data_IF_699114901597
#
_entry.id   IF_699114901597
#
_cell.length_a   1.000
_cell.length_b   1.000
_cell.length_c   1.000
_cell.angle_alpha   90.00
_cell.angle_beta   90.00
_cell.angle_gamma   90.00
#
_symmetry.space_group_name_H-M   'P 1'
#
loop_
_entity.id
_entity.type
_entity.pdbx_description
1 polymer ?
#
# COMPACT_ATOMS: atom_id res chain seq x y z
N UNK A 1 -47.60 91.07 -2.33
CA UNK A 1 -46.71 90.91 -4.13
C UNK A 1 -45.91 90.41 -3.47
N UNK A 2 -45.65 88.40 -3.32
CA UNK A 2 -45.27 87.70 -4.74
C UNK A 2 -43.41 88.06 -5.21
N UNK A 3 -43.09 86.68 -5.06
CA UNK A 3 -43.35 85.74 -4.74
C UNK A 3 -41.72 85.15 -4.00
N UNK A 4 -41.53 83.35 -3.65
CA UNK A 4 -41.00 82.71 -2.83
C UNK A 4 -39.59 82.15 -4.23
N UNK A 5 -38.60 81.73 -3.33
CA UNK A 5 -37.28 81.63 -4.15
C UNK A 5 -37.44 80.77 -4.81
N UNK A 6 -36.01 81.35 -5.78
CA UNK A 6 -36.20 80.10 -6.85
C UNK A 6 -35.58 78.56 -6.37
N UNK A 7 -36.15 77.74 -7.26
CA UNK A 7 -36.40 76.31 -7.04
C UNK A 7 -35.52 75.84 -7.98
N UNK A 8 -34.37 75.05 -8.30
CA UNK A 8 -33.16 74.92 -8.35
C UNK A 8 -33.45 73.78 -9.36
N UNK A 9 -33.10 73.44 -10.95
CA UNK A 9 -33.57 73.01 -11.68
C UNK A 9 -32.81 71.40 -11.66
N UNK A 10 -32.24 71.06 -10.46
CA UNK A 10 -31.21 69.99 -9.85
C UNK A 10 -31.99 69.01 -9.34
N UNK A 11 -33.36 68.94 -9.11
CA UNK A 11 -34.49 67.85 -8.77
C UNK A 11 -35.04 67.44 -9.69
N UNK A 12 -34.90 67.04 -11.16
CA UNK A 12 -35.11 66.21 -12.08
C UNK A 12 -33.74 65.73 -12.64
N UNK A 13 -32.21 66.41 -12.44
CA UNK A 13 -30.89 65.65 -13.25
C UNK A 13 -30.22 64.35 -11.73
N UNK A 14 -30.54 65.07 -10.57
CA UNK A 14 -30.29 64.28 -9.15
C UNK A 14 -30.59 62.56 -9.99
N UNK A 15 -32.23 62.12 -9.87
CA UNK A 15 -32.41 61.22 -10.00
C UNK A 15 -32.30 60.40 -11.69
N UNK A 16 -31.99 61.28 -12.31
CA UNK A 16 -31.75 60.65 -14.04
C UNK A 16 -30.24 60.59 -13.71
N UNK A 17 -28.77 61.02 -13.17
CA UNK A 17 -27.80 60.99 -12.99
C UNK A 17 -28.05 59.69 -11.80
N UNK A 18 -28.70 59.49 -11.23
CA UNK A 18 -28.61 58.40 -10.30
C UNK A 18 -29.03 57.12 -10.96
N UNK A 19 -30.03 56.88 -12.24
CA UNK A 19 -30.28 55.83 -12.51
C UNK A 19 -29.44 55.89 -14.10
N UNK A 20 -28.51 56.44 -14.32
CA UNK A 20 -27.39 56.32 -15.26
C UNK A 20 -26.03 56.02 -14.66
N UNK A 21 -25.93 56.47 -13.42
CA UNK A 21 -24.90 55.42 -12.56
C UNK A 21 -25.47 54.12 -11.56
N UNK A 22 -26.85 54.11 -11.93
CA UNK A 22 -27.05 52.55 -11.52
C UNK A 22 -27.18 51.84 -12.44
N UNK A 23 -27.33 52.05 -13.82
CA UNK A 23 -27.26 51.45 -15.19
C UNK A 23 -25.14 51.35 -15.36
N UNK A 24 -24.66 51.91 -15.05
CA UNK A 24 -23.11 52.06 -15.46
C UNK A 24 -22.44 51.01 -14.66
N UNK A 25 -23.10 51.30 -13.09
CA UNK A 25 -22.49 49.91 -11.95
C UNK A 25 -23.29 49.03 -12.17
N UNK A 26 -23.98 48.55 -12.71
CA UNK A 26 -24.44 47.27 -13.73
C UNK A 26 -23.68 46.77 -14.31
N UNK A 27 -23.30 47.85 -15.99
CA UNK A 27 -22.60 47.68 -16.86
C UNK A 27 -21.51 47.42 -16.86
N UNK A 28 -20.61 47.99 -15.64
CA UNK A 28 -19.44 47.32 -14.62
C UNK A 28 -19.32 46.23 -14.10
N UNK A 29 -20.73 45.40 -13.52
CA UNK A 29 -20.61 43.96 -13.00
C UNK A 29 -20.43 43.32 -14.02
N UNK A 30 -21.18 43.75 -15.29
CA UNK A 30 -21.56 42.62 -16.44
C UNK A 30 -20.21 42.37 -17.14
N UNK A 31 -18.95 42.74 -17.07
CA UNK A 31 -18.16 42.58 -17.49
C UNK A 31 -17.20 40.92 -17.13
N UNK A 32 -17.34 40.81 -15.56
CA UNK A 32 -17.12 39.57 -14.94
C UNK A 32 -17.97 38.26 -15.21
N UNK A 33 -19.29 38.54 -15.81
CA UNK A 33 -20.09 37.38 -16.69
C UNK A 33 -20.35 37.44 -18.37
N UNK A 34 -19.89 38.01 -19.11
CA UNK A 34 -19.82 38.00 -20.52
C UNK A 34 -18.08 37.83 -20.73
N UNK A 35 -16.87 37.92 -20.00
CA UNK A 35 -15.91 36.86 -20.01
C UNK A 35 -15.76 35.53 -20.09
N UNK A 36 -17.05 35.25 -19.68
CA UNK A 36 -17.20 33.19 -19.52
C UNK A 36 -17.65 32.53 -20.59
N UNK A 37 -18.95 33.37 -20.49
CA UNK A 37 -20.17 32.63 -21.39
C UNK A 37 -21.24 33.36 -22.61
N UNK A 38 -20.42 34.25 -23.64
CA UNK A 38 -20.82 34.13 -25.04
C UNK A 38 -20.21 33.66 -26.29
N UNK A 39 -19.01 32.77 -26.08
CA UNK A 39 -18.47 32.37 -27.41
C UNK A 39 -17.94 31.26 -26.98
N UNK A 40 -18.10 30.66 -25.77
CA UNK A 40 -16.85 29.13 -25.21
C UNK A 40 -17.63 28.50 -24.58
N UNK A 41 -19.15 28.66 -24.11
CA UNK A 41 -20.15 27.19 -24.08
C UNK A 41 -19.85 25.62 -24.73
N UNK A 42 -19.50 26.48 -26.44
CA UNK A 42 -19.33 24.82 -26.67
C UNK A 42 -17.96 24.38 -26.72
N UNK A 43 -17.14 25.43 -26.98
CA UNK A 43 -15.30 24.95 -27.07
C UNK A 43 -14.88 24.66 -25.43
N UNK A 44 -15.67 25.00 -24.14
CA UNK A 44 -14.77 24.38 -23.14
C UNK A 44 -15.37 22.62 -22.42
N UNK A 45 -16.98 22.92 -23.21
CA UNK A 45 -17.31 21.51 -22.84
C UNK A 45 -16.77 20.55 -23.64
N UNK A 46 -16.90 20.39 -25.11
CA UNK A 46 -15.41 19.92 -25.60
C UNK A 46 -14.31 19.87 -25.03
N UNK A 47 -13.52 20.58 -24.95
CA UNK A 47 -12.10 20.34 -24.26
C UNK A 47 -12.25 19.62 -22.66
N UNK A 48 -12.87 20.10 -21.75
CA UNK A 48 -13.45 19.26 -21.21
C UNK A 48 -13.84 17.58 -21.27
N UNK A 49 -14.37 17.73 -22.18
CA UNK A 49 -14.89 15.88 -22.57
C UNK A 49 -13.73 15.40 -23.13
N UNK A 50 -12.90 15.94 -23.99
CA UNK A 50 -11.31 15.75 -24.61
C UNK A 50 -10.36 15.09 -23.85
N UNK A 51 -10.20 15.92 -22.48
CA UNK A 51 -9.77 15.71 -21.36
C UNK A 51 -9.78 15.16 -20.61
N UNK A 52 -10.91 14.34 -20.63
CA UNK A 52 -11.64 13.69 -19.44
C UNK A 52 -11.43 12.44 -20.06
N UNK A 53 -11.50 12.12 -21.56
CA UNK A 53 -11.80 10.87 -22.34
C UNK A 53 -9.61 10.08 -22.57
N UNK A 54 -9.21 11.64 -22.50
CA UNK A 54 -7.60 11.44 -22.52
C UNK A 54 -7.28 11.00 -21.24
N UNK A 55 -7.71 11.90 -20.69
CA UNK A 55 -7.20 10.73 -18.93
C UNK A 55 -8.00 9.69 -18.99
N UNK A 56 -9.56 8.86 -19.04
CA UNK A 56 -9.33 7.81 -18.67
C UNK A 56 -8.43 6.87 -19.47
N UNK A 57 -8.73 7.17 -20.58
CA UNK A 57 -7.75 5.79 -21.89
C UNK A 57 -6.39 5.80 -21.11
N UNK A 58 -5.60 6.92 -20.74
CA UNK A 58 -4.05 6.69 -19.59
C UNK A 58 -4.73 6.06 -18.54
N UNK A 59 -5.85 6.23 -17.95
CA UNK A 59 -5.51 5.29 -16.60
C UNK A 59 -6.09 3.70 -16.79
N UNK A 60 -7.52 3.56 -18.12
CA UNK A 60 -7.28 1.99 -18.89
C UNK A 60 -6.10 1.24 -19.13
N UNK A 61 -4.71 2.11 -20.08
CA UNK A 61 -3.25 1.87 -20.25
C UNK A 61 -2.55 1.28 -19.30
N UNK A 62 -2.61 2.59 -18.05
CA UNK A 62 -1.82 2.19 -16.61
C UNK A 62 -2.71 1.08 -15.93
N UNK A 63 -4.07 0.97 -15.75
CA UNK A 63 -4.46 -0.25 -15.07
C UNK A 63 -3.72 -1.68 -15.99
N UNK A 64 -4.49 -1.66 -17.15
CA UNK A 64 -3.78 -2.86 -18.05
C UNK A 64 -2.39 -2.87 -17.91
N UNK A 65 -1.36 -2.11 -17.66
CA UNK A 65 0.11 -2.19 -17.55
C UNK A 65 0.54 -2.92 -16.29
N UNK A 66 -0.37 -2.68 -15.16
CA UNK A 66 -0.65 -3.12 -13.83
C UNK A 66 -0.76 -4.27 -13.58
N UNK A 67 -1.76 -4.74 -14.21
CA UNK A 67 -2.43 -6.29 -13.99
C UNK A 67 -1.48 -6.61 -14.98
N UNK A 68 -0.99 -6.55 -15.94
CA UNK A 68 0.17 -7.73 -16.62
C UNK A 68 0.87 -7.31 -15.86
N UNK A 69 1.94 -6.36 -15.10
CA UNK A 69 2.86 -6.47 -14.37
C UNK A 69 2.42 -7.50 -13.02
N UNK A 70 1.51 -7.58 -12.45
CA UNK A 70 1.51 -8.36 -11.39
C UNK A 70 1.13 -9.69 -12.00
N UNK A 71 0.39 -10.15 -13.01
CA UNK A 71 0.33 -11.19 -13.27
C UNK A 71 1.64 -11.91 -13.53
N UNK A 72 2.61 -11.06 -14.03
CA UNK A 72 4.01 -11.06 -14.88
C UNK A 72 4.88 -11.69 -13.40
N UNK A 73 4.93 -10.75 -12.00
CA UNK A 73 5.40 -11.35 -10.70
C UNK A 73 4.96 -12.01 -10.35
N UNK A 74 3.19 -12.92 -10.58
CA UNK A 74 2.72 -13.95 -9.99
C UNK A 74 3.58 -15.33 -10.52
N UNK A 75 3.46 -15.28 -12.16
CA UNK A 75 4.00 -16.22 -12.74
C UNK A 75 5.54 -16.43 -12.65
N UNK A 76 5.91 -15.42 -12.25
CA UNK A 76 7.69 -15.95 -12.02
C UNK A 76 7.91 -16.15 -10.52
N UNK A 77 7.12 -15.55 -9.57
CA UNK A 77 7.07 -16.39 -8.44
C UNK A 77 6.47 -17.67 -8.41
N UNK A 78 5.65 -18.32 -9.20
CA UNK A 78 5.17 -19.57 -9.19
C UNK A 78 6.30 -20.79 -10.22
N UNK A 79 6.31 -20.21 -11.03
CA UNK A 79 7.53 -20.66 -11.77
C UNK A 79 8.89 -20.93 -10.71
N UNK A 80 9.10 -19.70 -9.79
CA UNK A 80 9.94 -19.87 -8.69
C UNK A 80 10.35 -21.03 -7.93
N UNK A 81 8.42 -20.84 -7.36
CA UNK A 81 8.49 -21.29 -6.24
C UNK A 81 8.25 -23.33 -6.90
N UNK A 82 7.75 -23.37 -7.65
CA UNK A 82 7.66 -24.70 -8.84
C UNK A 82 8.85 -25.48 -9.04
N UNK A 83 9.99 -24.69 -9.09
CA UNK A 83 11.35 -25.19 -9.14
C UNK A 83 12.11 -25.42 -7.81
N UNK A 84 11.51 -24.97 -6.77
CA UNK A 84 12.17 -24.81 -5.48
C UNK A 84 10.79 -25.77 -4.55
N UNK A 85 9.69 -25.82 -5.27
CA UNK A 85 9.11 -26.92 -4.27
C UNK A 85 9.33 -28.63 -4.28
N UNK A 86 10.41 -28.99 -5.41
CA UNK A 86 10.75 -29.88 -6.05
C UNK A 86 12.02 -30.52 -4.99
N UNK A 87 12.72 -29.95 -4.29
CA UNK A 87 14.10 -29.60 -4.00
C UNK A 87 14.08 -28.77 -2.54
N UNK A 88 13.32 -28.25 -2.07
CA UNK A 88 13.04 -28.00 -0.74
C UNK A 88 12.21 -28.35 -0.06
N UNK A 89 11.66 -28.64 1.16
CA UNK A 89 10.89 -29.08 1.98
C UNK A 89 10.58 -27.68 3.72
N UNK A 90 9.80 -26.94 3.13
CA UNK A 90 9.34 -26.02 4.52
C UNK A 90 9.12 -26.34 5.41
N UNK A 91 9.83 -26.10 6.77
CA UNK A 91 9.38 -26.16 7.87
C UNK A 91 9.38 -24.65 8.73
N UNK A 92 7.99 -24.95 9.10
CA UNK A 92 7.96 -23.43 10.12
C UNK A 92 8.31 -23.53 11.41
N UNK A 93 8.63 -22.99 12.02
CA UNK A 93 9.01 -22.05 13.25
C UNK A 93 7.99 -20.84 13.82
N UNK A 94 7.51 -20.67 14.54
CA UNK A 94 7.42 -19.41 15.39
C UNK A 94 7.40 -18.83 16.15
N UNK A 95 7.64 -17.83 16.40
CA UNK A 95 7.99 -16.62 17.49
C UNK A 95 6.87 -16.55 18.61
N UNK A 96 7.40 -17.29 19.81
CA UNK A 96 6.30 -16.92 21.28
C UNK A 96 6.23 -15.17 21.22
N UNK A 97 5.13 -14.87 21.42
CA UNK A 97 4.66 -13.29 21.45
C UNK A 97 5.18 -13.01 23.13
N UNK A 98 5.39 -13.89 24.10
CA UNK A 98 5.63 -13.64 25.23
C UNK A 98 7.43 -13.99 25.89
N UNK A 99 7.83 -15.03 25.38
CA UNK A 99 9.63 -14.92 25.14
C UNK A 99 10.27 -14.62 24.42
N UNK A 100 10.01 -14.50 23.40
CA UNK A 100 10.42 -14.22 22.00
C UNK A 100 11.28 -15.91 21.53
N UNK A 101 10.88 -17.13 22.24
CA UNK A 101 11.74 -18.03 21.86
C UNK A 101 11.10 -18.50 20.47
N UNK A 102 11.56 -19.48 19.88
CA UNK A 102 11.46 -19.84 18.68
C UNK A 102 10.94 -21.35 19.23
N UNK A 103 9.44 -21.15 18.63
CA UNK A 103 8.66 -22.77 18.97
C UNK A 103 8.18 -23.24 17.57
N UNK A 104 8.75 -24.57 17.52
CA UNK A 104 8.53 -25.48 16.37
C UNK A 104 7.28 -26.34 16.68
N UNK A 105 6.33 -26.37 16.26
CA UNK A 105 5.13 -26.89 16.37
C UNK A 105 5.04 -28.52 15.64
N UNK A 106 5.34 -29.10 16.78
CA UNK A 106 5.40 -30.83 15.63
C UNK A 106 3.89 -31.37 16.47
N UNK A 107 3.27 -32.73 15.59
CA UNK A 107 2.34 -33.61 15.82
C UNK A 107 2.46 -34.09 17.44
N UNK A 108 3.91 -34.40 17.86
CA UNK A 108 3.77 -34.45 18.89
C UNK A 108 3.83 -33.62 20.46
N UNK A 109 3.72 -32.30 20.28
CA UNK A 109 3.94 -31.11 21.00
C UNK A 109 4.98 -29.92 20.52
N UNK A 110 5.34 -29.17 21.04
CA UNK A 110 6.05 -28.00 21.07
C UNK A 110 7.17 -27.92 21.19
N UNK A 111 8.25 -28.36 20.01
CA UNK A 111 9.65 -28.34 21.05
C UNK A 111 9.99 -26.54 20.64
N UNK A 112 10.40 -26.08 21.72
CA UNK A 112 11.29 -24.99 21.99
C UNK A 112 12.80 -24.84 21.85
N UNK A 113 13.12 -23.90 20.82
CA UNK A 113 14.27 -23.63 20.14
C UNK A 113 14.73 -22.36 20.82
N UNK A 114 14.82 -22.32 22.05
CA UNK A 114 15.26 -21.32 23.18
C UNK A 114 16.36 -19.92 22.73
N UNK A 115 16.33 -19.08 22.81
CA UNK A 115 17.43 -17.94 22.22
C UNK A 115 18.34 -18.21 23.05
N UNK A 116 19.38 -19.02 23.56
CA UNK A 116 20.36 -19.06 23.87
C UNK A 116 20.59 -21.02 23.31
N UNK A 117 20.15 -21.00 22.32
CA UNK A 117 20.42 -22.24 21.43
C UNK A 117 21.35 -22.11 20.88
N UNK A 118 22.49 -22.40 21.14
CA UNK A 118 24.26 -22.53 20.75
C UNK A 118 24.41 -23.43 19.47
N UNK A 119 25.05 -22.37 18.61
CA UNK A 119 25.27 -22.54 17.03
C UNK A 119 24.73 -24.30 16.94
N UNK A 120 25.82 -25.28 17.04
CA UNK A 120 25.77 -26.56 17.53
C UNK A 120 24.29 -27.35 17.62
N UNK A 121 23.51 -26.89 18.40
CA UNK A 121 21.95 -27.19 18.96
C UNK A 121 21.42 -27.19 17.27
N UNK A 122 21.09 -26.25 16.98
CA UNK A 122 20.69 -25.29 15.48
C UNK A 122 20.89 -26.23 14.43
N UNK A 123 22.48 -26.78 14.04
CA UNK A 123 23.04 -27.39 13.52
C UNK A 123 22.35 -29.12 13.52
N UNK A 124 22.53 -29.35 14.73
CA UNK A 124 21.76 -30.65 14.80
C UNK A 124 20.25 -31.36 14.85
N UNK A 125 19.95 -30.12 15.01
CA UNK A 125 18.41 -29.93 14.26
C UNK A 125 18.34 -30.26 13.17
N UNK A 126 18.90 -29.41 12.38
CA UNK A 126 18.91 -29.22 10.74
C UNK A 126 19.65 -30.24 10.04
N UNK A 127 20.66 -31.25 10.49
CA UNK A 127 21.01 -32.26 9.94
C UNK A 127 20.06 -33.76 10.41
N UNK A 128 19.36 -33.66 11.41
CA UNK A 128 18.52 -34.52 11.71
C UNK A 128 17.25 -34.32 11.13
N UNK A 129 16.89 -33.04 10.66
CA UNK A 129 15.12 -32.99 9.46
C UNK A 129 15.98 -33.00 7.92
N UNK A 130 17.24 -33.30 8.04
CA UNK A 130 18.00 -33.33 6.34
C UNK A 130 17.88 -35.07 6.53
N UNK A 131 17.99 -35.68 7.12
CA UNK A 131 17.79 -36.89 7.40
C UNK A 131 16.41 -37.65 7.93
N UNK A 132 15.90 -36.76 8.15
CA UNK A 132 14.36 -36.98 8.06
C UNK A 132 13.54 -37.11 6.54
N UNK A 133 14.23 -36.02 5.60
CA UNK A 133 13.39 -35.78 4.71
C UNK A 133 14.03 -37.08 3.41
N UNK A 134 15.35 -36.97 3.73
CA UNK A 134 15.59 -38.39 2.58
C UNK A 134 15.05 -39.62 3.39
N UNK A 135 14.41 -39.84 4.41
CA UNK A 135 14.20 -41.23 4.60
C UNK A 135 12.78 -41.05 4.86
N UNK A 136 12.03 -39.95 4.62
CA UNK A 136 11.03 -40.02 4.11
C UNK A 136 10.37 -39.67 2.71
N UNK A 137 11.16 -39.15 2.33
CA UNK A 137 10.74 -38.80 0.59
C UNK A 137 11.74 -39.81 -0.38
N UNK A 138 12.73 -40.30 0.41
CA UNK A 138 13.79 -40.59 -0.79
C UNK A 138 14.87 -40.19 -1.24
N UNK A 139 14.69 -39.04 -0.85
CA UNK A 139 15.31 -37.65 -1.93
C UNK A 139 16.28 -36.84 -0.90
N UNK A 140 17.12 -35.60 -1.79
CA UNK A 140 17.91 -35.39 -0.90
C UNK A 140 17.17 -33.76 -1.09
N UNK A 141 16.03 -33.86 0.08
CA UNK A 141 15.56 -32.45 -0.28
C UNK A 141 15.92 -31.69 1.14
N UNK A 142 16.38 -30.31 0.70
CA UNK A 142 16.74 -29.35 1.89
C UNK A 142 15.84 -28.72 2.60
N UNK A 143 16.14 -28.67 3.88
CA UNK A 143 14.99 -28.12 4.72
C UNK A 143 15.11 -26.74 4.71
N UNK A 144 14.30 -25.89 4.20
CA UNK A 144 13.40 -24.54 4.28
C UNK A 144 13.62 -23.61 5.64
N UNK A 145 13.88 -23.20 6.42
CA UNK A 145 13.10 -22.92 7.35
C UNK A 145 12.30 -21.17 7.30
N UNK A 146 10.92 -21.31 7.51
CA UNK A 146 10.45 -19.92 7.61
C UNK A 146 9.71 -19.52 8.80
N UNK A 147 10.34 -18.69 9.08
CA UNK A 147 10.07 -17.80 10.61
C UNK A 147 9.04 -17.15 10.67
N UNK A 148 8.06 -17.94 11.48
CA UNK A 148 6.87 -16.39 11.52
C UNK A 148 6.66 -15.76 12.98
N UNK A 149 6.40 -14.37 12.67
CA UNK A 149 6.10 -13.63 13.49
C UNK A 149 5.11 -13.73 14.42
N UNK A 150 5.00 -13.65 15.80
CA UNK A 150 3.99 -13.43 16.89
C UNK A 150 3.00 -12.84 16.45
N UNK A 151 2.22 -14.07 16.79
CA UNK A 151 0.48 -13.31 16.26
C UNK A 151 -0.19 -12.23 16.77
N UNK A 152 0.28 -12.03 17.90
CA UNK A 152 -0.04 -10.93 18.90
C UNK A 152 1.14 -9.40 18.40
N UNK A 153 -0.06 -8.31 17.48
CA UNK A 153 0.40 -7.34 17.41
C UNK A 153 0.91 -6.00 18.09
N UNK A 154 0.66 -6.40 19.34
CA UNK A 154 1.30 -5.36 20.50
C UNK A 154 2.71 -6.50 20.55
N UNK A 155 3.06 -7.60 21.20
CA UNK A 155 3.99 -8.27 20.74
C UNK A 155 5.54 -7.30 20.71
N UNK A 156 6.27 -6.90 21.24
CA UNK A 156 8.22 -6.47 21.48
C UNK A 156 8.85 -6.79 20.93
N UNK A 157 8.45 -8.65 20.37
CA UNK A 157 8.98 -9.77 19.93
C UNK A 157 9.01 -9.74 18.14
N UNK A 158 9.64 -10.44 17.36
CA UNK A 158 11.53 -10.10 17.24
C UNK A 158 11.93 -8.93 17.60
N UNK A 159 12.78 -8.38 18.53
CA UNK A 159 13.88 -7.61 18.10
C UNK A 159 14.60 -7.52 17.10
N UNK A 160 15.06 -6.48 16.15
CA UNK A 160 16.04 -6.30 15.15
C UNK A 160 17.05 -7.36 15.84
N UNK A 161 17.66 -7.58 16.64
CA UNK A 161 19.33 -7.76 17.28
C UNK A 161 18.72 -9.53 16.96
N UNK A 162 17.73 -10.33 17.39
CA UNK A 162 16.87 -11.56 17.25
C UNK A 162 16.69 -12.26 16.05
N UNK A 163 16.68 -11.03 15.47
CA UNK A 163 16.25 -11.39 13.86
C UNK A 163 17.19 -11.99 13.53
N UNK A 164 18.53 -11.29 13.48
CA UNK A 164 20.34 -11.52 13.02
C UNK A 164 20.19 -12.50 13.69
N UNK A 165 19.74 -12.99 14.94
CA UNK A 165 20.44 -13.74 15.36
C UNK A 165 20.35 -15.18 15.01
N UNK A 166 18.83 -15.18 14.73
CA UNK A 166 18.03 -16.50 13.87
C UNK A 166 18.36 -16.76 12.95
N UNK A 167 18.51 -15.89 11.64
CA UNK A 167 18.97 -15.79 10.79
C UNK A 167 20.70 -16.37 10.55
N UNK A 168 21.59 -15.67 11.43
CA UNK A 168 22.82 -16.19 11.64
C UNK A 168 23.01 -17.68 12.16
N UNK A 169 22.25 -17.72 12.66
CA UNK A 169 22.66 -19.24 13.52
C UNK A 169 21.75 -20.72 12.45
N UNK A 170 20.78 -20.54 11.42
CA UNK A 170 20.44 -21.08 10.08
C UNK A 170 21.37 -21.13 9.10
N UNK A 171 21.94 -19.70 9.20
CA UNK A 171 23.06 -19.68 7.93
C UNK A 171 24.26 -20.70 8.55
N UNK A 172 24.98 -20.40 9.68
CA UNK A 172 25.85 -20.86 10.48
C UNK A 172 25.50 -22.75 9.84
N UNK A 173 24.43 -23.18 10.07
CA UNK A 173 23.95 -24.37 10.11
C UNK A 173 24.02 -25.17 8.52
N UNK A 174 24.30 -23.93 7.66
CA UNK A 174 24.05 -23.87 6.20
C UNK A 174 22.86 -24.70 5.65
N UNK A 175 21.45 -24.09 5.97
CA UNK A 175 20.06 -23.68 5.97
C UNK A 175 19.68 -22.45 5.55
N UNK A 176 18.82 -22.60 4.80
CA UNK A 176 17.93 -20.98 4.48
C UNK A 176 17.05 -20.96 4.85
N UNK A 177 17.12 -20.02 5.79
CA UNK A 177 16.03 -19.27 6.68
C UNK A 177 15.63 -17.56 5.99
N UNK A 178 13.98 -17.80 6.53
CA UNK A 178 13.42 -16.50 6.31
C UNK A 178 12.38 -16.17 7.04
N UNK A 179 12.28 -14.67 7.51
CA UNK A 179 11.15 -14.33 8.21
C UNK A 179 9.73 -13.85 7.55
N UNK A 180 9.04 -14.62 7.65
CA UNK A 180 7.82 -14.98 6.80
C UNK A 180 6.75 -12.99 7.20
N UNK A 181 6.42 -12.81 6.35
CA UNK A 181 5.05 -11.52 7.23
C UNK A 181 4.28 -12.54 7.89
N UNK A 182 3.11 -10.87 8.59
CA UNK A 182 2.85 -11.71 9.71
C UNK A 182 1.45 -12.73 8.98
N UNK A 183 1.14 -13.68 8.80
CA UNK A 183 -0.45 -14.55 8.61
C UNK A 183 -1.30 -13.91 8.43
N UNK A 184 -1.36 -13.20 7.00
CA UNK A 184 -2.46 -12.45 6.93
C UNK A 184 -3.81 -13.51 6.84
N UNK A 185 -4.56 -13.19 8.07
CA UNK A 185 -5.53 -14.87 8.45
C UNK A 185 -6.30 -14.73 10.41
N UNK A 186 -5.32 -13.76 11.26
CA UNK A 186 -6.34 -13.15 12.64
C UNK A 186 -6.84 -12.25 12.37
N UNK A 187 -8.12 -11.95 11.20
CA UNK A 187 -9.00 -11.14 11.67
C UNK A 187 -9.65 -11.45 12.96
N UNK A 188 -10.35 -10.14 14.01
CA UNK A 188 -10.71 -10.86 14.82
C UNK A 188 -11.95 -10.92 14.80
#
# INVERSE_FOLDING_TARGET
MIVLPRRSVTRFFIPMIDVLILLFCAFLLMPFSNRTDAGTASAGDGRRKRLAEATERRQAEDRQRLEESIRQLRDARQATASGLSGRISPILLAIDSKTGHLERREQAGTKIIDGDARPGQVRAMVDADRARLRDSTGRALEPYYTIQLPQDPLSPWPTREMRQKYLGWFQEAGAAADIGPPVEGARP
#
